data_IF_830359252242
#
_entry.id   IF_830359252242
#
_cell.length_a   1.000
_cell.length_b   1.000
_cell.length_c   1.000
_cell.angle_alpha   90.00
_cell.angle_beta   90.00
_cell.angle_gamma   90.00
#
_symmetry.space_group_name_H-M   'P 1'
#
loop_
_entity.id
_entity.type
_entity.pdbx_description
1 polymer ?
#
# COMPACT_ATOMS: atom_id res chain seq x y z
N UNK A 1 3.41 4.63 27.15
CA UNK A 1 4.18 4.72 25.78
C UNK A 1 3.66 4.89 25.19
N UNK A 2 3.52 6.00 23.95
CA UNK A 2 3.22 5.99 22.65
C UNK A 2 4.47 5.41 21.89
N UNK A 3 3.77 4.07 21.50
CA UNK A 3 4.15 2.78 20.58
C UNK A 3 3.78 3.73 19.32
N UNK A 4 4.83 3.67 18.60
CA UNK A 4 4.74 4.98 16.82
C UNK A 4 4.61 3.46 16.53
N UNK A 5 3.11 3.87 16.24
CA UNK A 5 2.48 2.39 15.31
C UNK A 5 2.46 2.43 13.76
N UNK A 6 3.16 3.18 13.52
CA UNK A 6 3.15 3.18 11.88
C UNK A 6 4.66 3.74 11.19
N UNK A 7 5.14 2.95 10.27
CA UNK A 7 6.51 3.31 9.63
C UNK A 7 6.19 3.85 8.12
N UNK A 8 6.89 4.93 7.85
CA UNK A 8 6.76 5.81 6.77
C UNK A 8 7.80 5.25 5.97
N UNK A 9 7.59 4.47 4.82
CA UNK A 9 9.25 4.28 3.62
C UNK A 9 8.63 4.70 2.32
N UNK A 10 9.55 4.90 1.78
CA UNK A 10 10.03 4.96 0.32
C UNK A 10 10.89 4.68 -0.33
N UNK A 11 10.26 3.96 -1.72
CA UNK A 11 11.48 3.77 -2.52
C UNK A 11 12.19 4.57 -3.99
N UNK A 12 11.35 6.11 -3.19
CA UNK A 12 11.83 7.16 -4.31
C UNK A 12 10.45 7.47 -5.07
N UNK A 13 9.75 6.57 -5.43
CA UNK A 13 8.88 5.96 -6.62
C UNK A 13 7.20 6.21 -5.59
N UNK A 14 7.07 5.41 -4.29
CA UNK A 14 5.93 5.35 -4.00
C UNK A 14 6.14 5.38 -2.56
N UNK A 15 5.38 6.00 -1.64
CA UNK A 15 5.34 6.51 -0.25
C UNK A 15 4.36 5.41 0.54
N UNK A 16 4.89 4.68 1.42
CA UNK A 16 3.67 3.58 1.59
C UNK A 16 3.94 4.15 3.21
N UNK A 17 2.55 3.88 4.14
CA UNK A 17 2.71 3.46 5.88
C UNK A 17 2.38 1.57 5.86
N UNK A 18 3.35 1.83 6.71
CA UNK A 18 3.40 0.31 7.51
C UNK A 18 2.85 0.19 8.63
N UNK A 19 1.94 -0.10 9.16
CA UNK A 19 1.39 -0.68 10.81
C UNK A 19 1.37 -2.41 10.77
N UNK A 20 2.31 -2.52 11.67
CA UNK A 20 2.43 -4.08 12.09
C UNK A 20 0.99 -4.71 12.42
N UNK A 21 0.77 -5.83 11.64
CA UNK A 21 -0.82 -6.69 11.95
C UNK A 21 -0.76 -7.61 13.14
N UNK A 22 -1.53 -8.03 14.19
CA UNK A 22 -1.55 -8.67 15.58
C UNK A 22 -1.11 -10.02 14.76
N UNK A 23 -1.55 -10.36 13.39
CA UNK A 23 -1.27 -11.77 13.12
C UNK A 23 0.14 -11.61 12.60
N UNK A 24 1.45 -11.15 13.03
CA UNK A 24 2.23 -10.47 11.58
C UNK A 24 2.23 -10.07 10.65
N UNK A 25 3.46 -9.35 9.79
CA UNK A 25 3.59 -8.72 8.98
C UNK A 25 2.88 -7.02 9.03
N UNK A 26 2.72 -6.70 7.72
CA UNK A 26 2.29 -5.45 8.30
C UNK A 26 0.82 -5.03 6.81
N UNK A 27 0.26 -4.09 7.40
CA UNK A 27 -1.18 -3.38 6.70
C UNK A 27 -0.37 -2.34 6.40
N UNK A 28 -0.86 -2.44 4.96
CA UNK A 28 0.31 -1.63 4.04
C UNK A 28 -0.51 -0.51 2.98
N UNK A 29 -0.21 1.07 3.34
CA UNK A 29 -1.41 1.79 2.71
C UNK A 29 -0.59 2.73 2.43
N UNK A 30 -0.97 4.23 1.32
CA UNK A 30 -0.68 4.67 0.74
C UNK A 30 -0.97 6.25 0.97
N UNK A 31 -0.46 7.23 1.99
CA UNK A 31 -0.93 8.32 1.67
C UNK A 31 -1.21 9.14 1.11
N UNK A 32 -0.82 8.71 -0.19
CA UNK A 32 -1.20 9.86 -1.68
C UNK A 32 -2.49 8.97 -1.91
N UNK A 33 -2.91 7.82 -1.53
CA UNK A 33 -4.01 7.03 -2.82
C UNK A 33 -4.17 5.98 -1.40
N UNK A 34 -5.95 7.20 -0.66
CA UNK A 34 -6.38 6.38 0.43
C UNK A 34 -6.80 4.60 0.26
N UNK A 35 -7.21 4.28 -1.48
CA UNK A 35 -8.04 3.59 -1.27
C UNK A 35 -6.88 2.34 -1.18
N UNK A 36 -5.60 2.59 -1.75
CA UNK A 36 -4.82 1.74 -1.72
C UNK A 36 -4.11 0.84 -0.47
N UNK A 37 -4.57 -0.58 0.31
CA UNK A 37 -4.57 -0.78 0.78
C UNK A 37 -4.11 -2.69 0.69
N UNK A 38 -3.09 -2.95 1.32
CA UNK A 38 -2.78 -4.42 0.37
C UNK A 38 -1.98 -5.00 2.14
N UNK A 39 -1.64 -5.86 1.91
CA UNK A 39 -1.06 -6.78 3.03
C UNK A 39 0.35 -7.06 3.08
N UNK A 40 1.36 -7.36 3.31
CA UNK A 40 2.54 -8.15 3.19
C UNK A 40 3.44 -8.40 4.56
N UNK A 41 4.34 -9.37 4.49
CA UNK A 41 5.31 -9.95 5.04
C UNK A 41 6.60 -9.33 5.40
N UNK A 42 6.84 -8.53 4.78
CA UNK A 42 7.97 -8.52 4.10
C UNK A 42 8.39 -7.05 3.36
N UNK A 43 9.10 -6.08 4.03
CA UNK A 43 9.70 -4.66 3.28
C UNK A 43 9.06 -4.41 1.49
N UNK A 44 9.94 -5.54 1.07
CA UNK A 44 10.21 -5.91 -0.46
C UNK A 44 8.73 -5.81 -0.84
N UNK A 45 7.47 -7.13 -0.75
CA UNK A 45 6.38 -7.69 -1.18
C UNK A 45 5.54 -6.53 -0.34
N UNK A 46 6.10 -5.51 0.60
CA UNK A 46 4.86 -4.22 0.69
C UNK A 46 4.74 -3.60 -0.54
N UNK A 47 5.87 -3.43 -1.21
CA UNK A 47 6.42 -2.22 -2.30
C UNK A 47 5.72 -2.98 -3.36
N UNK A 48 6.03 -4.59 -3.53
CA UNK A 48 5.56 -5.36 -4.53
C UNK A 48 4.24 -5.00 -4.76
N UNK A 49 3.01 -5.81 -3.75
CA UNK A 49 2.04 -5.59 -3.40
C UNK A 49 0.94 -4.59 -3.69
N UNK A 50 1.98 -3.04 -3.12
CA UNK A 50 1.80 -2.03 -3.43
C UNK A 50 1.53 -1.13 -4.88
N UNK A 51 2.45 -1.86 -6.18
CA UNK A 51 2.38 -1.25 -7.69
C UNK A 51 1.30 -2.01 -7.99
N UNK A 52 0.95 -3.61 -7.52
CA UNK A 52 -0.01 -4.22 -8.36
C UNK A 52 -1.35 -3.77 -7.68
N UNK A 53 -1.72 -2.90 -7.04
CA UNK A 53 -2.75 -2.78 -6.32
C UNK A 53 -3.05 -0.82 -6.65
N UNK A 54 -1.62 -0.39 -7.09
CA UNK A 54 -1.81 1.20 -7.69
C UNK A 54 -2.61 1.09 -9.33
N UNK A 55 -1.57 -0.16 -9.98
CA UNK A 55 -2.03 -0.41 -10.88
C UNK A 55 -3.45 -0.46 -11.35
N UNK A 56 -4.17 -1.86 -10.43
CA UNK A 56 -5.31 -2.19 -10.33
C UNK A 56 -6.08 -1.24 -9.96
N UNK A 57 -6.20 -0.66 -9.14
CA UNK A 57 -6.81 1.07 -9.04
C UNK A 57 -7.07 1.73 -10.17
N UNK A 58 -5.61 2.29 -10.76
CA UNK A 58 -5.38 2.81 -11.81
C UNK A 58 -6.76 2.80 -12.83
N UNK A 59 -6.63 1.14 -13.02
CA UNK A 59 -7.34 0.56 -14.28
C UNK A 59 -9.24 0.62 -13.57
N UNK A 60 -9.41 0.02 -12.82
CA UNK A 60 -10.57 0.75 -12.17
C UNK A 60 -11.57 1.92 -12.40
N UNK A 61 -10.50 2.64 -12.16
CA UNK A 61 -10.67 4.33 -12.16
C UNK A 61 -10.42 4.50 -13.61
N UNK A 62 -10.50 3.76 -14.88
CA UNK A 62 -10.79 4.43 -15.81
C UNK A 62 -11.92 4.30 -16.46
N UNK A 63 -12.86 5.22 -17.50
CA UNK A 63 -14.17 5.35 -17.66
C UNK A 63 -14.07 3.92 -18.41
N UNK A 64 -15.09 3.01 -18.60
CA UNK A 64 -15.15 1.78 -19.37
C UNK A 64 -15.96 2.58 -20.31
N UNK A 65 -15.32 3.12 -21.40
CA UNK A 65 -16.10 3.45 -22.88
C UNK A 65 -15.82 1.99 -23.34
N UNK A 66 -17.05 1.43 -23.37
CA UNK A 66 -17.46 0.08 -24.41
C UNK A 66 -18.15 1.09 -25.65
N UNK A 67 -17.23 1.01 -26.48
CA UNK A 67 -17.82 1.53 -28.38
C UNK A 67 -18.84 0.26 -28.74
#
# INVERSE_FOLDING_TARGET
MQTVSAYTVSDGQIVLTLEPADEGGFVVSSPMDPELITQAETLQEAFENARDAFEALRESRQPLFKR
#
